data_IF_537957106859
#
_entry.id   IF_537957106859
#
_cell.length_a   1.000
_cell.length_b   1.000
_cell.length_c   1.000
_cell.angle_alpha   90.00
_cell.angle_beta   90.00
_cell.angle_gamma   90.00
#
_symmetry.space_group_name_H-M   'P 1'
#
loop_
_entity.id
_entity.type
_entity.pdbx_description
1 polymer ?
#
# COMPACT_ATOMS: atom_id res chain seq x y z
N UNK A 1 -15.74 54.50 26.79
CA UNK A 1 -17.04 55.01 27.63
C UNK A 1 -16.74 53.20 27.58
N UNK A 2 -16.99 52.57 28.89
CA UNK A 2 -16.66 50.69 29.06
C UNK A 2 -17.90 50.46 30.01
N UNK A 3 -19.23 49.53 29.19
CA UNK A 3 -20.43 49.10 29.55
C UNK A 3 -19.92 47.56 29.96
N UNK A 4 -19.99 47.10 30.79
CA UNK A 4 -19.76 45.70 31.45
C UNK A 4 -21.18 45.27 31.40
N UNK A 5 -20.46 43.45 31.30
CA UNK A 5 -21.94 43.12 31.44
C UNK A 5 -21.64 41.45 31.15
N UNK A 6 -21.28 40.58 32.50
CA UNK A 6 -22.03 39.05 33.01
C UNK A 6 -21.26 38.18 31.98
N UNK A 7 -20.49 37.04 32.47
CA UNK A 7 -20.73 36.28 33.29
C UNK A 7 -21.99 35.05 33.14
N UNK A 8 -21.88 33.74 32.45
CA UNK A 8 -22.54 32.59 32.56
C UNK A 8 -21.72 31.43 32.95
N UNK A 9 -21.70 31.26 34.45
CA UNK A 9 -21.10 29.66 34.77
C UNK A 9 -22.39 29.32 34.74
N UNK A 10 -22.06 27.72 33.89
CA UNK A 10 -22.84 26.22 34.13
C UNK A 10 -22.06 25.06 34.22
N UNK A 11 -22.33 24.72 35.31
CA UNK A 11 -21.33 24.12 35.81
C UNK A 11 -22.49 22.65 36.33
N UNK A 12 -22.29 21.39 35.61
CA UNK A 12 -22.97 20.00 35.69
C UNK A 12 -22.65 19.28 36.01
N UNK A 13 -22.21 18.80 37.25
CA UNK A 13 -22.12 17.82 37.75
C UNK A 13 -22.71 16.81 37.25
N UNK A 14 -22.92 15.41 36.68
CA UNK A 14 -23.54 14.14 37.61
C UNK A 14 -23.06 12.83 38.00
N UNK A 15 -23.00 12.93 39.29
CA UNK A 15 -22.18 11.90 39.77
C UNK A 15 -23.32 10.46 39.65
N UNK A 16 -22.63 9.60 39.52
CA UNK A 16 -23.06 8.32 38.65
C UNK A 16 -22.62 7.04 39.57
N UNK A 17 -22.43 6.84 40.97
CA UNK A 17 -22.04 5.40 41.75
C UNK A 17 -23.01 4.63 41.41
N UNK A 18 -22.65 3.15 41.11
CA UNK A 18 -24.16 2.15 41.14
C UNK A 18 -22.43 1.01 41.94
N UNK A 19 -22.53 0.50 42.86
CA UNK A 19 -22.01 -0.47 42.97
C UNK A 19 -22.88 -1.76 43.02
N UNK A 20 -22.25 -2.55 42.77
CA UNK A 20 -22.41 -4.62 43.28
C UNK A 20 -21.64 -5.51 42.79
N UNK A 21 -20.93 -6.11 43.31
CA UNK A 21 -20.62 -7.20 44.12
C UNK A 21 -21.13 -8.43 43.97
N UNK A 22 -20.21 -9.63 43.33
CA UNK A 22 -20.09 -10.34 43.93
C UNK A 22 -19.33 -11.51 43.67
N UNK A 23 -17.73 -11.66 44.28
CA UNK A 23 -16.67 -13.38 44.65
C UNK A 23 -17.21 -14.25 43.55
N UNK A 24 -15.71 -15.05 43.39
CA UNK A 24 -15.44 -16.37 43.59
C UNK A 24 -14.01 -16.45 42.65
N UNK A 25 -12.35 -16.43 43.09
CA UNK A 25 -11.90 -17.47 44.47
C UNK A 25 -12.15 -19.10 43.15
N UNK A 26 -10.51 -19.16 42.28
CA UNK A 26 -9.79 -20.41 42.71
C UNK A 26 -8.26 -20.29 42.08
N UNK A 27 -7.35 -20.38 43.21
CA UNK A 27 -6.18 -20.54 43.08
C UNK A 27 -5.90 -21.47 44.30
N UNK A 28 -5.44 -22.84 44.22
CA UNK A 28 -4.00 -23.18 44.00
C UNK A 28 -3.84 -24.05 42.79
N UNK A 29 -2.73 -24.01 42.31
CA UNK A 29 -1.64 -25.16 42.87
C UNK A 29 -0.53 -25.18 42.18
N UNK A 30 1.00 -25.73 43.00
CA UNK A 30 1.93 -25.13 42.65
C UNK A 30 2.99 -26.36 41.84
N UNK A 31 4.11 -25.70 41.08
CA UNK A 31 5.18 -26.78 40.66
C UNK A 31 5.65 -28.09 41.35
N UNK A 32 5.77 -28.80 40.90
CA UNK A 32 7.36 -28.98 39.90
C UNK A 32 7.62 -30.88 39.93
N UNK A 33 9.21 -31.16 39.04
CA UNK A 33 9.73 -30.79 38.43
C UNK A 33 10.47 -31.63 37.68
N UNK A 34 11.19 -31.63 36.40
CA UNK A 34 12.48 -32.05 35.61
C UNK A 34 12.07 -33.56 34.84
N UNK A 35 12.71 -33.46 33.84
CA UNK A 35 13.39 -34.07 33.09
C UNK A 35 14.55 -33.77 31.83
N UNK A 36 15.36 -33.58 31.81
CA UNK A 36 16.85 -33.73 31.04
C UNK A 36 16.54 -34.70 29.83
N UNK A 37 16.62 -34.23 28.62
CA UNK A 37 17.33 -35.24 27.60
C UNK A 37 18.30 -33.73 26.44
N UNK A 38 19.44 -34.17 26.24
CA UNK A 38 20.17 -33.07 25.24
C UNK A 38 19.75 -33.32 23.88
N UNK A 39 20.69 -32.54 23.10
CA UNK A 39 19.86 -32.49 21.28
C UNK A 39 20.35 -33.25 20.25
N UNK A 40 19.22 -33.17 19.61
CA UNK A 40 19.22 -33.96 18.42
C UNK A 40 19.99 -32.96 16.99
N UNK A 41 21.59 -33.02 16.26
CA UNK A 41 22.21 -32.05 16.10
C UNK A 41 21.76 -31.58 14.61
N UNK A 42 22.27 -30.21 13.47
CA UNK A 42 22.27 -30.07 12.79
C UNK A 42 22.15 -31.08 11.25
N UNK A 43 21.18 -31.38 10.47
CA UNK A 43 21.79 -31.59 9.15
C UNK A 43 23.12 -30.73 8.41
N UNK A 44 24.23 -31.52 8.20
CA UNK A 44 24.79 -31.45 6.73
C UNK A 44 24.63 -31.15 6.08
N UNK A 45 24.43 -30.14 4.92
CA UNK A 45 25.87 -30.11 4.52
C UNK A 45 25.65 -30.65 3.22
N UNK A 46 25.95 -30.16 1.90
CA UNK A 46 26.33 -30.20 0.23
C UNK A 46 25.12 -30.54 -0.35
N UNK A 47 24.87 -29.80 -1.81
CA UNK A 47 26.12 -29.39 -2.35
C UNK A 47 25.58 -28.27 -3.11
N UNK A 48 26.14 -27.33 -3.51
CA UNK A 48 25.91 -26.74 -5.09
C UNK A 48 26.44 -26.97 -5.91
N UNK A 49 25.73 -27.01 -6.75
CA UNK A 49 26.10 -27.64 -8.33
C UNK A 49 26.39 -26.17 -9.10
N UNK A 50 27.20 -25.60 -9.44
CA UNK A 50 28.05 -25.07 -10.42
C UNK A 50 27.85 -24.98 -11.72
N UNK A 51 27.49 -24.24 -12.34
CA UNK A 51 27.42 -23.66 -14.06
C UNK A 51 28.69 -24.05 -14.64
N UNK A 52 28.86 -24.48 -15.75
CA UNK A 52 29.51 -24.54 -17.23
C UNK A 52 28.85 -25.59 -18.33
N UNK A 53 28.74 -25.09 -19.49
CA UNK A 53 29.77 -24.67 -20.15
C UNK A 53 29.79 -25.03 -21.54
N UNK A 54 29.30 -24.51 -22.96
CA UNK A 54 29.50 -24.73 -24.40
C UNK A 54 30.36 -26.59 -24.71
N UNK A 55 29.43 -26.69 -25.88
CA UNK A 55 30.44 -27.19 -26.71
C UNK A 55 29.18 -27.93 -27.97
N UNK A 56 29.30 -27.00 -28.92
CA UNK A 56 29.22 -27.30 -30.67
C UNK A 56 28.91 -28.63 -30.92
N UNK A 57 27.60 -28.78 -32.09
CA UNK A 57 27.45 -29.46 -33.16
C UNK A 57 26.33 -28.76 -33.76
N UNK A 58 26.45 -28.13 -34.81
CA UNK A 58 26.74 -28.71 -36.19
C UNK A 58 25.77 -29.39 -36.69
N UNK A 59 25.34 -28.19 -37.82
CA UNK A 59 24.32 -29.04 -39.06
C UNK A 59 24.09 -28.16 -40.26
N UNK A 60 24.83 -27.97 -41.55
CA UNK A 60 25.19 -26.84 -42.45
C UNK A 60 23.69 -26.78 -43.35
N UNK A 61 23.53 -25.55 -43.40
CA UNK A 61 22.86 -25.08 -45.09
C UNK A 61 23.43 -23.81 -45.59
N UNK A 62 24.64 -23.63 -46.47
CA UNK A 62 24.78 -23.92 -47.62
C UNK A 62 24.57 -22.55 -48.54
N UNK A 63 25.22 -22.62 -49.23
CA UNK A 63 25.49 -21.16 -50.29
C UNK A 63 25.03 -19.79 -50.48
N UNK A 64 25.54 -18.82 -50.86
CA UNK A 64 24.95 -17.42 -51.27
C UNK A 64 24.72 -17.61 -53.31
N UNK A 65 23.72 -16.58 -53.23
CA UNK A 65 24.73 -15.15 -53.97
C UNK A 65 24.76 -14.16 -53.77
N UNK A 66 25.28 -13.16 -54.18
CA UNK A 66 25.71 -11.66 -54.41
C UNK A 66 23.98 -11.46 -54.96
N UNK A 67 23.57 -10.41 -54.24
CA UNK A 67 22.73 -9.37 -55.13
C UNK A 67 22.61 -8.12 -54.72
N UNK A 68 23.51 -6.87 -55.52
CA UNK A 68 23.87 -5.78 -55.27
C UNK A 68 22.29 -4.92 -55.53
N UNK A 69 22.12 -4.08 -54.16
CA UNK A 69 20.90 -3.16 -53.87
C UNK A 69 21.14 -2.59 -52.91
N UNK A 70 21.61 -1.52 -53.13
CA UNK A 70 21.86 -0.18 -51.69
C UNK A 70 20.59 0.50 -52.35
N UNK A 71 18.93 0.44 -51.33
CA UNK A 71 18.56 1.90 -50.93
C UNK A 71 17.65 1.56 -49.82
N UNK A 72 18.40 1.43 -48.76
CA UNK A 72 17.78 1.23 -47.64
C UNK A 72 17.12 2.84 -47.32
N UNK A 73 15.98 3.49 -47.65
CA UNK A 73 15.25 4.57 -47.21
C UNK A 73 13.87 4.18 -46.53
N UNK A 74 14.28 3.82 -45.37
CA UNK A 74 12.61 3.33 -44.53
C UNK A 74 13.69 4.20 -43.23
N UNK A 75 13.18 5.80 -43.15
CA UNK A 75 13.31 6.24 -42.16
C UNK A 75 12.20 6.33 -41.37
N UNK A 76 11.73 5.26 -40.48
CA UNK A 76 11.17 5.24 -39.11
C UNK A 76 10.92 7.04 -38.52
N UNK A 77 10.08 7.17 -38.97
CA UNK A 77 9.56 8.15 -37.96
C UNK A 77 10.04 8.60 -36.84
N UNK A 78 11.50 9.32 -36.75
CA UNK A 78 11.52 9.41 -35.26
C UNK A 78 10.45 10.37 -34.68
N UNK A 79 9.86 9.63 -33.70
CA UNK A 79 8.71 9.96 -33.10
C UNK A 79 9.18 11.03 -32.63
N UNK A 80 8.71 12.34 -32.42
CA UNK A 80 9.48 13.39 -31.91
C UNK A 80 8.95 13.61 -30.56
N UNK A 81 10.28 13.47 -29.96
CA UNK A 81 9.83 13.50 -28.11
C UNK A 81 9.52 14.69 -27.64
N UNK A 82 8.06 14.50 -27.81
CA UNK A 82 7.25 15.67 -26.82
C UNK A 82 7.97 16.67 -26.17
N UNK A 83 8.86 17.64 -26.00
CA UNK A 83 9.29 18.46 -24.98
C UNK A 83 8.73 18.48 -23.85
N UNK A 84 8.36 17.32 -23.02
CA UNK A 84 8.15 17.29 -21.63
C UNK A 84 8.88 18.57 -20.91
N UNK A 85 8.48 19.33 -20.29
CA UNK A 85 8.57 20.42 -19.35
C UNK A 85 9.57 19.95 -18.40
N UNK A 86 11.31 20.53 -18.06
CA UNK A 86 11.53 19.76 -17.38
C UNK A 86 11.45 19.79 -15.81
N UNK A 87 11.18 18.55 -14.96
CA UNK A 87 10.93 18.77 -13.80
C UNK A 87 11.70 19.06 -13.10
N UNK A 88 11.23 20.06 -12.04
CA UNK A 88 11.65 20.84 -10.79
C UNK A 88 11.68 19.21 -9.85
N UNK A 89 12.54 18.91 -9.15
CA UNK A 89 12.80 17.69 -8.31
C UNK A 89 12.51 18.25 -7.03
N UNK A 90 11.04 17.94 -5.90
CA UNK A 90 11.08 18.65 -4.85
C UNK A 90 11.81 17.91 -3.61
N UNK A 91 12.35 18.57 -2.99
CA UNK A 91 13.16 17.86 -1.57
C UNK A 91 11.83 17.58 -0.80
N UNK A 92 12.32 16.38 -0.09
CA UNK A 92 11.42 15.75 1.07
C UNK A 92 12.23 15.07 1.44
N UNK A 93 12.02 14.89 3.15
CA UNK A 93 12.25 13.60 3.54
C UNK A 93 11.84 12.31 3.62
N UNK A 94 10.65 11.93 2.91
CA UNK A 94 10.27 10.46 2.34
C UNK A 94 10.53 10.33 0.89
N UNK A 95 11.22 9.40 0.47
CA UNK A 95 11.63 9.46 -0.56
C UNK A 95 11.14 7.95 -1.28
N UNK A 96 10.63 7.08 -0.35
CA UNK A 96 10.80 5.84 -0.93
C UNK A 96 9.01 5.10 -0.50
N UNK A 97 8.75 4.26 -1.51
CA UNK A 97 6.94 4.05 -0.98
C UNK A 97 7.18 3.06 0.47
N UNK A 98 7.99 2.22 0.41
CA UNK A 98 8.49 1.45 1.57
C UNK A 98 8.56 1.97 2.89
N UNK A 99 9.39 3.47 2.87
CA UNK A 99 9.49 4.32 4.41
C UNK A 99 7.64 4.74 4.53
N UNK A 100 7.07 5.47 3.50
CA UNK A 100 5.86 5.72 3.49
C UNK A 100 4.66 5.06 4.02
N UNK A 101 5.16 3.69 3.55
CA UNK A 101 4.17 2.33 4.11
C UNK A 101 4.06 1.79 5.51
N UNK A 102 5.82 2.11 5.82
CA UNK A 102 6.26 1.81 7.47
C UNK A 102 5.48 3.15 8.34
N UNK A 103 5.99 4.17 7.71
CA UNK A 103 4.82 5.30 8.78
C UNK A 103 3.74 5.36 9.29
N UNK A 104 2.63 4.57 8.12
CA UNK A 104 1.38 4.16 8.07
C UNK A 104 1.19 3.17 8.72
N UNK A 105 2.07 1.96 8.68
CA UNK A 105 2.00 0.71 9.38
C UNK A 105 1.60 1.45 11.06
N UNK A 106 3.27 2.11 11.61
CA UNK A 106 3.27 2.39 12.73
C UNK A 106 2.14 3.12 13.27
N UNK A 107 1.28 3.97 12.33
CA UNK A 107 0.29 5.01 13.21
C UNK A 107 -1.00 4.28 12.80
N UNK A 108 -1.33 3.15 12.20
CA UNK A 108 -2.39 2.35 11.87
C UNK A 108 -1.93 0.91 13.53
N UNK A 109 -1.23 0.70 13.83
CA UNK A 109 -0.82 0.22 15.24
C UNK A 109 -1.13 1.03 16.12
N UNK A 110 -0.51 2.51 16.27
CA UNK A 110 -1.27 3.19 17.27
C UNK A 110 -2.43 3.94 17.21
N UNK A 111 -2.87 3.72 16.18
CA UNK A 111 -4.54 4.10 16.04
C UNK A 111 -5.44 3.22 16.33
N UNK A 112 -5.58 2.17 15.74
CA UNK A 112 -6.25 0.77 16.28
C UNK A 112 -5.59 -0.30 17.67
N UNK A 113 -4.48 -0.22 18.06
CA UNK A 113 -4.02 -0.37 19.42
C UNK A 113 -3.39 -1.45 18.84
N UNK A 114 -2.16 -2.18 20.13
CA UNK A 114 -1.60 -3.35 19.29
C UNK A 114 -1.90 -4.41 19.07
N UNK A 115 -3.09 -4.98 19.24
CA UNK A 115 -3.75 -6.71 19.44
C UNK A 115 -4.51 -6.31 18.18
N UNK A 116 -4.91 -5.44 17.28
CA UNK A 116 -5.53 -5.42 16.20
C UNK A 116 -4.92 -5.93 14.58
N UNK A 117 -5.20 -6.94 14.18
CA UNK A 117 -4.68 -7.30 13.10
C UNK A 117 -5.73 -6.41 12.43
N UNK A 118 -4.66 -5.59 11.12
CA UNK A 118 -5.56 -4.56 10.26
C UNK A 118 -4.67 -5.06 9.21
N UNK A 119 -5.21 -4.92 8.03
CA UNK A 119 -5.03 -5.02 6.55
C UNK A 119 -4.71 -3.35 6.24
N UNK A 120 -3.64 -3.45 5.30
CA UNK A 120 -3.43 -1.84 4.89
C UNK A 120 -3.45 -1.76 3.18
N UNK A 121 -4.27 -0.59 2.90
CA UNK A 121 -4.23 -0.28 1.90
C UNK A 121 -3.11 -0.14 1.01
N UNK A 122 -3.10 0.22 -0.48
CA UNK A 122 -2.22 0.51 -1.67
C UNK A 122 -1.91 2.33 -0.66
N UNK A 123 -1.20 2.43 -1.52
CA UNK A 123 -1.23 4.61 -0.80
C UNK A 123 -1.87 4.81 -2.20
N UNK A 124 -2.65 5.69 -1.84
CA UNK A 124 -3.27 6.45 -2.69
C UNK A 124 -3.56 8.07 -2.58
N UNK A 125 -3.90 8.98 -3.45
CA UNK A 125 -3.41 10.38 -3.47
C UNK A 125 -4.97 10.86 -3.02
N UNK A 126 -5.32 11.98 -2.25
CA UNK A 126 -6.26 12.59 -2.29
C UNK A 126 -7.34 13.09 -3.33
N UNK A 127 -6.44 13.34 -4.59
CA UNK A 127 -6.93 14.33 -5.75
C UNK A 127 -6.19 13.43 -6.83
N UNK A 128 -6.73 13.22 -8.25
CA UNK A 128 -5.81 13.45 -8.93
C UNK A 128 -6.15 14.14 -10.02
N UNK A 129 -4.94 15.12 -10.60
CA UNK A 129 -3.83 15.09 -10.84
C UNK A 129 -3.04 15.08 -8.83
N UNK A 130 -2.13 14.97 -8.48
CA UNK A 130 -1.40 14.92 -7.43
C UNK A 130 -1.31 17.05 -7.08
N UNK A 131 -1.91 17.40 -5.96
CA UNK A 131 -1.39 18.79 -5.87
C UNK A 131 -0.52 19.00 -4.70
N UNK A 132 -0.75 18.25 -3.89
CA UNK A 132 0.49 18.03 -2.55
C UNK A 132 0.81 16.91 -2.39
N UNK A 133 1.94 16.90 -1.57
CA UNK A 133 3.03 15.87 -1.27
C UNK A 133 2.85 14.71 -0.43
N UNK A 134 1.23 14.36 -0.09
CA UNK A 134 0.28 13.92 0.84
C UNK A 134 0.00 12.16 -0.08
N UNK A 135 0.47 11.05 0.68
CA UNK A 135 -0.17 9.81 0.41
C UNK A 135 -1.15 9.43 1.52
N UNK A 136 -2.40 8.80 0.96
CA UNK A 136 -3.05 8.23 1.70
C UNK A 136 -3.08 6.42 1.79
N UNK A 137 -3.33 6.39 2.58
CA UNK A 137 -3.49 4.79 3.55
C UNK A 137 -5.15 4.76 3.98
N UNK A 138 -5.82 3.78 3.67
CA UNK A 138 -6.59 3.29 4.98
C UNK A 138 -6.42 1.87 5.60
N UNK A 139 -6.31 2.04 6.73
CA UNK A 139 -5.97 1.06 7.73
C UNK A 139 -7.28 -0.10 8.27
N UNK A 140 -7.86 -1.18 7.80
CA UNK A 140 -8.84 -1.73 7.82
C UNK A 140 -8.59 -2.76 8.97
N UNK A 141 -8.91 -2.46 10.23
CA UNK A 141 -8.97 -3.85 11.42
C UNK A 141 -9.99 -4.85 11.02
N UNK A 142 -9.33 -5.89 11.16
CA UNK A 142 -10.05 -7.55 11.02
C UNK A 142 -10.03 -7.95 12.25
N UNK A 143 -11.09 -8.89 12.56
CA UNK A 143 -11.26 -10.00 13.25
C UNK A 143 -11.64 -11.12 13.07
N UNK A 144 -10.94 -12.03 13.36
CA UNK A 144 -11.44 -13.53 12.75
C UNK A 144 -13.07 -13.87 13.26
N UNK A 145 -13.80 -14.61 12.13
CA UNK A 145 -14.83 -15.11 12.49
C UNK A 145 -14.81 -16.19 12.82
N UNK A 146 -14.61 -17.23 14.04
CA UNK A 146 -14.89 -18.19 14.21
C UNK A 146 -15.16 -19.35 13.79
N UNK A 147 -14.15 -20.50 13.21
CA UNK A 147 -15.15 -21.95 12.37
C UNK A 147 -14.67 -21.55 11.00
N UNK A 148 -14.30 -20.20 10.40
CA UNK A 148 -14.53 -19.67 9.22
C UNK A 148 -13.01 -19.63 8.29
N UNK A 149 -13.04 -19.28 7.14
CA UNK A 149 -11.73 -18.55 6.60
C UNK A 149 -11.75 -17.05 6.87
N UNK A 150 -13.00 -16.29 7.30
CA UNK A 150 -13.44 -14.94 6.79
C UNK A 150 -13.31 -14.39 7.99
N UNK A 151 -13.10 -13.39 7.69
CA UNK A 151 -12.65 -12.15 8.52
C UNK A 151 -13.69 -10.87 8.71
N UNK A 152 -14.29 -10.23 9.83
CA UNK A 152 -14.96 -9.43 10.05
C UNK A 152 -14.14 -8.04 9.84
N UNK A 153 -14.64 -6.95 9.10
CA UNK A 153 -13.67 -5.67 8.83
C UNK A 153 -14.63 -4.99 9.68
N UNK A 154 -13.58 -3.78 10.70
CA UNK A 154 -13.83 -2.86 11.70
C UNK A 154 -14.43 -1.70 10.96
N UNK A 155 -14.13 -0.54 11.83
CA UNK A 155 -14.00 0.99 11.17
C UNK A 155 -12.59 1.18 10.77
N UNK A 156 -12.64 1.57 9.02
CA UNK A 156 -10.94 1.59 8.76
C UNK A 156 -10.63 3.47 9.32
N UNK A 157 -9.15 3.55 9.62
CA UNK A 157 -8.50 4.00 9.83
C UNK A 157 -8.15 4.94 8.45
N UNK A 158 -8.22 6.45 8.03
CA UNK A 158 -7.61 7.01 7.28
C UNK A 158 -6.21 7.60 7.37
N UNK A 159 -5.12 7.51 6.78
CA UNK A 159 -3.39 7.28 7.46
C UNK A 159 -2.41 8.40 6.39
N UNK A 160 -2.67 9.62 6.77
CA UNK A 160 -2.31 10.81 5.81
C UNK A 160 -0.43 10.70 5.92
N UNK A 161 0.10 10.76 4.92
CA UNK A 161 1.76 10.48 5.60
C UNK A 161 2.01 12.01 4.49
N UNK A 162 2.66 12.84 4.89
CA UNK A 162 3.11 13.78 4.12
C UNK A 162 4.78 13.80 4.07
N UNK A 163 5.24 13.65 2.50
CA UNK A 163 6.19 13.33 2.07
C UNK A 163 7.62 14.06 2.40
N UNK A 164 6.55 15.43 2.25
CA UNK A 164 7.82 16.63 2.55
C UNK A 164 8.61 16.59 3.68
N UNK A 165 7.81 16.54 5.06
CA UNK A 165 8.39 16.65 6.21
C UNK A 165 7.89 15.25 7.20
N UNK A 166 7.35 14.27 6.49
CA UNK A 166 6.98 12.85 7.47
C UNK A 166 6.32 12.90 8.15
N UNK A 167 5.57 14.12 8.22
CA UNK A 167 4.39 14.22 9.54
C UNK A 167 3.30 12.85 9.03
N UNK A 168 2.62 12.49 10.08
CA UNK A 168 1.71 11.62 9.79
C UNK A 168 0.32 11.90 10.35
N UNK A 169 -0.58 11.90 10.11
CA UNK A 169 -1.98 12.22 10.43
C UNK A 169 -3.38 11.07 10.70
N UNK A 170 -3.55 10.27 11.59
CA UNK A 170 -4.72 9.96 11.57
C UNK A 170 -6.17 10.24 11.73
N UNK A 171 -7.32 9.17 11.33
CA UNK A 171 -8.47 10.37 11.34
C UNK A 171 -9.44 9.06 11.39
N UNK A 172 -10.46 8.19 12.69
CA UNK A 172 -11.18 7.25 12.00
C UNK A 172 -12.68 7.57 10.72
N UNK A 173 -12.13 6.89 10.57
CA UNK A 173 -13.67 6.65 9.21
C UNK A 173 -15.02 6.14 9.98
N UNK A 174 -15.91 6.37 9.34
CA UNK A 174 -17.32 5.62 9.43
C UNK A 174 -17.12 4.26 8.92
N UNK A 175 -17.49 3.24 9.10
CA UNK A 175 -17.73 1.67 8.40
C UNK A 175 -17.90 1.62 7.51
N UNK A 176 -17.28 0.54 6.74
CA UNK A 176 -17.22 0.68 5.28
C UNK A 176 -18.71 -0.23 4.89
N UNK A 177 -19.92 0.36 4.06
CA UNK A 177 -20.78 -0.45 3.48
C UNK A 177 -20.68 -1.49 2.58
N UNK A 178 -19.28 -2.23 2.24
CA UNK A 178 -19.13 -2.63 1.15
C UNK A 178 -18.06 -3.49 1.94
N UNK A 179 -17.16 -3.36 2.11
CA UNK A 179 -16.22 -4.07 3.17
C UNK A 179 -16.34 -4.50 4.56
N UNK A 180 -17.34 -5.29 4.84
CA UNK A 180 -17.89 -5.85 6.22
C UNK A 180 -17.13 -7.40 6.19
N UNK A 181 -16.83 -8.23 5.61
CA UNK A 181 -16.32 -9.49 5.68
C UNK A 181 -15.49 -9.85 4.69
N UNK A 182 -14.10 -10.13 4.56
CA UNK A 182 -13.25 -10.32 3.64
C UNK A 182 -12.95 -11.96 4.26
N UNK A 183 -13.15 -12.50 2.56
CA UNK A 183 -11.79 -13.95 2.86
C UNK A 183 -10.55 -13.36 2.29
N UNK A 184 -9.96 -14.31 3.64
CA UNK A 184 -8.39 -13.79 3.84
C UNK A 184 -7.56 -14.66 2.07
N UNK A 185 -7.42 -14.38 1.57
CA UNK A 185 -6.80 -15.03 0.25
C UNK A 185 -5.42 -13.95 0.00
N UNK A 186 -4.39 -14.67 -0.09
CA UNK A 186 -2.76 -14.46 -0.23
C UNK A 186 -2.79 -13.72 -1.28
N UNK A 187 -2.34 -12.55 -1.39
CA UNK A 187 -2.52 -11.89 -2.72
C UNK A 187 -0.86 -12.46 -4.01
N UNK A 188 -0.90 -12.48 -4.82
CA UNK A 188 -0.16 -13.29 -5.88
C UNK A 188 1.26 -12.73 -5.82
N UNK A 189 2.43 -13.06 -5.75
CA UNK A 189 4.06 -12.45 -5.61
C UNK A 189 3.92 -11.72 -6.58
N UNK A 190 3.10 -11.88 -7.99
CA UNK A 190 3.27 -10.77 -9.73
C UNK A 190 2.89 -9.76 -9.02
N UNK A 191 1.66 -9.51 -8.57
CA UNK A 191 0.75 -8.55 -7.75
C UNK A 191 1.38 -7.39 -6.95
N UNK A 192 1.89 -8.06 -5.31
CA UNK A 192 2.53 -7.59 -4.86
C UNK A 192 3.85 -7.18 -5.08
N UNK A 193 4.93 -7.36 -6.57
CA UNK A 193 6.11 -7.05 -7.13
C UNK A 193 5.28 -5.73 -7.50
N UNK A 194 3.96 -5.83 -8.60
CA UNK A 194 3.94 -5.12 -9.37
C UNK A 194 3.10 -3.76 -8.35
N UNK A 195 2.65 -3.62 -7.69
CA UNK A 195 2.09 -2.90 -6.81
C UNK A 195 3.23 -2.09 -6.44
N UNK A 196 4.23 -3.12 -5.66
CA UNK A 196 5.42 -1.84 -5.18
C UNK A 196 5.73 -0.94 -5.68
N UNK A 197 6.14 -1.92 -7.36
CA UNK A 197 6.50 -0.67 -8.25
C UNK A 197 5.52 0.52 -8.94
N UNK A 198 4.82 0.25 -8.54
CA UNK A 198 3.41 1.35 -9.12
C UNK A 198 3.16 2.15 -7.60
N UNK A 199 3.44 1.99 -6.48
CA UNK A 199 3.66 2.63 -5.48
C UNK A 199 4.66 3.85 -5.34
N UNK A 200 6.00 3.45 -5.76
CA UNK A 200 7.12 4.16 -5.53
C UNK A 200 7.70 4.60 -7.24
N UNK A 201 6.19 4.59 -8.29
CA UNK A 201 6.43 5.20 -9.13
C UNK A 201 5.47 6.59 -8.91
N UNK A 202 4.34 6.36 -8.00
CA UNK A 202 3.55 7.33 -7.47
C UNK A 202 4.38 8.35 -6.40
N UNK A 203 4.86 7.80 -5.90
CA UNK A 203 5.95 8.99 -4.87
C UNK A 203 7.37 9.77 -5.93
N UNK A 204 7.59 8.76 -7.29
CA UNK A 204 8.14 9.55 -8.13
C UNK A 204 7.63 10.59 -8.78
N UNK A 205 6.27 10.14 -8.73
CA UNK A 205 5.35 11.48 -9.41
C UNK A 205 4.84 12.75 -8.82
N UNK A 206 4.54 12.46 -7.53
CA UNK A 206 4.16 13.55 -6.32
C UNK A 206 5.90 14.37 -6.13
N UNK A 207 6.78 13.78 -6.11
CA UNK A 207 8.09 14.04 -6.12
C UNK A 207 8.64 14.43 -7.10
N UNK A 208 7.44 14.78 -8.66
CA UNK A 208 8.34 15.84 -9.87
C UNK A 208 9.68 14.69 -10.16
N UNK A 209 10.26 13.55 -9.90
CA UNK A 209 11.26 12.80 -10.40
C UNK A 209 10.69 12.22 -11.58
N UNK A 210 9.19 12.06 -11.71
CA UNK A 210 8.81 11.46 -13.04
C UNK A 210 7.71 12.15 -13.32
N UNK A 211 7.38 12.11 -14.58
CA UNK A 211 5.75 12.73 -15.38
C UNK A 211 5.02 11.71 -14.98
N UNK A 212 3.85 11.91 -14.93
CA UNK A 212 2.83 11.09 -15.19
C UNK A 212 2.50 10.17 -16.25
N UNK A 213 2.62 10.53 -17.56
CA UNK A 213 2.86 10.11 -18.99
C UNK A 213 3.99 8.95 -19.14
N UNK A 214 5.13 9.50 -17.98
CA UNK A 214 6.11 8.49 -18.36
C UNK A 214 5.75 7.12 -17.02
N UNK A 215 5.23 7.34 -16.12
CA UNK A 215 4.31 6.56 -15.07
C UNK A 215 3.43 5.93 -15.35
N UNK A 216 2.50 6.23 -16.52
CA UNK A 216 1.27 5.29 -16.68
C UNK A 216 1.61 3.48 -16.71
N UNK A 217 2.38 3.39 -17.39
CA UNK A 217 2.43 1.76 -17.17
C UNK A 217 2.86 1.32 -15.93
N UNK A 218 3.40 1.82 -15.73
CA UNK A 218 4.19 1.76 -13.96
C UNK A 218 2.89 1.55 -12.81
N UNK A 219 2.09 2.37 -13.19
CA UNK A 219 0.83 2.69 -11.97
C UNK A 219 0.13 1.64 -12.51
N UNK A 220 -0.18 0.84 -13.54
CA UNK A 220 -1.29 -0.38 -14.03
C UNK A 220 -0.98 -1.61 -12.53
N UNK A 221 -0.07 -1.59 -11.74
CA UNK A 221 0.04 -2.28 -10.68
C UNK A 221 -0.68 -2.30 -9.64
N UNK A 222 -1.48 -0.92 -9.64
CA UNK A 222 -2.31 -0.47 -8.81
C UNK A 222 -4.39 -1.26 -10.16
N UNK A 223 -4.40 -1.35 -10.93
CA UNK A 223 -5.43 -1.60 -11.67
C UNK A 223 -5.21 -3.55 -11.40
N UNK A 224 -3.96 -3.88 -11.52
CA UNK A 224 -3.95 -5.30 -11.36
C UNK A 224 -4.82 -5.71 -9.41
N UNK A 225 -4.20 -5.13 -8.54
CA UNK A 225 -4.08 -4.98 -7.33
C UNK A 225 -6.18 -4.87 -7.31
N UNK A 226 -6.69 -3.67 -7.91
CA UNK A 226 -8.12 -3.90 -7.97
C UNK A 226 -8.85 -4.57 -8.59
N UNK A 227 -8.37 -5.43 -9.36
CA UNK A 227 -9.03 -6.46 -10.12
C UNK A 227 -9.80 -7.75 -8.89
N UNK A 228 -8.13 -7.96 -8.17
CA UNK A 228 -7.55 -9.04 -6.84
C UNK A 228 -8.60 -8.57 -5.55
N UNK A 229 -9.01 -7.02 -5.34
CA UNK A 229 -9.31 -6.28 -4.43
C UNK A 229 -10.73 -5.71 -4.50
N UNK A 230 -11.76 -5.97 -5.37
CA UNK A 230 -12.68 -5.39 -5.81
C UNK A 230 -13.36 -4.59 -4.73
N UNK A 231 -13.18 -5.18 -3.54
CA UNK A 231 -14.40 -4.47 -2.41
C UNK A 231 -13.92 -3.32 -1.86
N UNK A 232 -12.48 -3.31 -1.72
CA UNK A 232 -11.36 -2.09 -1.40
C UNK A 232 -12.12 -1.05 -2.83
N UNK A 233 -12.03 -1.41 -3.68
CA UNK A 233 -11.66 -0.61 -5.14
C UNK A 233 -13.00 -0.01 -4.48
N UNK A 234 -14.25 -0.41 -4.29
CA UNK A 234 -15.30 0.28 -4.33
C UNK A 234 -15.65 0.91 -2.82
N UNK A 235 -14.62 0.92 -1.78
CA UNK A 235 -14.84 1.47 -0.81
C UNK A 235 -13.98 2.84 -1.07
N UNK A 236 -12.84 2.68 -1.61
CA UNK A 236 -12.02 3.88 -2.04
C UNK A 236 -12.91 4.70 -2.92
N UNK A 237 -13.98 4.23 -4.57
CA UNK A 237 -14.30 5.37 -4.73
C UNK A 237 -15.50 5.83 -3.68
N UNK A 238 -16.06 5.11 -3.59
CA UNK A 238 -17.22 5.47 -2.22
C UNK A 238 -16.43 6.91 -1.59
N UNK A 239 -15.40 6.80 -1.32
CA UNK A 239 -14.42 7.86 -0.69
C UNK A 239 -13.95 8.66 -1.17
N UNK A 240 -12.91 8.32 -2.38
CA UNK A 240 -12.13 9.48 -2.39
C UNK A 240 -12.17 9.09 -4.36
N UNK A 241 -13.75 9.56 -4.62
CA UNK A 241 -14.11 9.20 -5.95
C UNK A 241 -13.58 9.60 -7.17
N UNK A 242 -13.18 11.05 -7.04
CA UNK A 242 -12.48 11.69 -7.96
C UNK A 242 -11.24 11.14 -8.56
N UNK A 243 -10.19 10.94 -7.46
CA UNK A 243 -9.32 10.68 -7.22
C UNK A 243 -8.92 8.58 -7.71
N UNK A 244 -9.93 8.00 -7.52
CA UNK A 244 -10.10 6.92 -7.78
C UNK A 244 -10.25 6.46 -9.52
N UNK A 245 -10.71 7.56 -9.64
CA UNK A 245 -10.92 7.69 -11.37
C UNK A 245 -9.38 7.17 -12.76
N UNK A 246 -8.73 7.75 -12.19
CA UNK A 246 -7.72 7.76 -12.62
C UNK A 246 -7.02 6.22 -12.02
N UNK A 247 -6.99 5.50 -11.14
CA UNK A 247 -6.79 4.33 -11.17
C UNK A 247 -7.35 3.34 -11.23
N UNK A 248 -8.24 3.55 -12.24
CA UNK A 248 -9.61 2.41 -12.81
C UNK A 248 -9.26 2.90 -14.46
N UNK A 249 -9.03 3.62 -15.12
CA UNK A 249 -8.43 4.17 -16.20
C UNK A 249 -7.59 5.47 -16.45
N UNK A 250 -6.10 4.69 -16.46
CA UNK A 250 -5.04 5.23 -16.23
C UNK A 250 -4.82 5.96 -17.79
N UNK A 251 -6.06 6.95 -18.14
CA UNK A 251 -5.18 7.48 -19.60
C UNK A 251 -5.00 9.21 -19.06
N UNK A 252 -4.10 9.80 -19.94
CA UNK A 252 -3.43 10.81 -20.51
C UNK A 252 -4.34 12.08 -20.91
N UNK A 253 -5.84 11.29 -20.64
CA UNK A 253 -6.74 12.51 -20.87
C UNK A 253 -7.79 12.81 -19.90
N UNK A 254 -7.23 11.95 -18.78
CA UNK A 254 -7.74 12.09 -17.14
C UNK A 254 -7.09 13.07 -16.39
N UNK A 255 -6.19 13.89 -16.99
CA UNK A 255 -5.48 15.26 -16.69
C UNK A 255 -6.24 16.74 -17.34
N UNK A 256 -7.20 16.06 -17.42
CA UNK A 256 -8.48 17.74 -18.12
C UNK A 256 -9.46 17.72 -17.49
N UNK A 257 -10.04 18.86 -16.32
CA UNK A 257 -10.96 19.77 -16.46
C UNK A 257 -10.99 20.97 -17.38
#
# INVERSE_FOLDING_TARGET
>A
MPLRSARGLLLVASVGLAASSCKRQAEPEAATPAAEVAPSGPPKGDAMTYVSGAKHGGATQEAAPAGDDAQGDDAAPTEAKADEPALVELAAKITTAEEARRLAEDAAGEALGVSAESRISPALTPTWPPTDLTLIYLAYPMAPIEGTMKVKVGKPVEIRVNLEDGAVATKRLKPSSVVKTLDLKRESAAVRQNLATAEQALVNVLLRKRSVARSFRLLDGYREWFNENLEFMTDFSHRYGKAMRFFKDPSPSAEMP
#
